data_IF_528451653365
#
_entry.id   IF_528451653365
#
_cell.length_a   1.000
_cell.length_b   1.000
_cell.length_c   1.000
_cell.angle_alpha   90.00
_cell.angle_beta   90.00
_cell.angle_gamma   90.00
#
_symmetry.space_group_name_H-M   'P 1'
#
loop_
_entity.id
_entity.type
_entity.pdbx_description
1 polymer ?
#
# COMPACT_ATOMS: atom_id res chain seq x y z
N UNK A 1 18.61 -27.54 -27.84
CA UNK A 1 19.02 -26.54 -26.93
C UNK A 1 18.94 -27.00 -25.43
N UNK A 2 19.50 -27.27 -24.70
CA UNK A 2 19.28 -28.09 -23.22
C UNK A 2 17.98 -26.68 -22.68
N UNK A 3 16.58 -26.71 -22.59
CA UNK A 3 15.46 -26.04 -22.10
C UNK A 3 15.87 -25.87 -20.35
N UNK A 4 16.61 -26.65 -19.75
CA UNK A 4 16.89 -25.84 -18.35
C UNK A 4 17.88 -25.14 -18.39
N UNK A 5 18.84 -24.80 -19.38
CA UNK A 5 20.08 -23.71 -19.41
C UNK A 5 19.32 -22.73 -20.14
N UNK A 6 18.48 -22.55 -20.72
CA UNK A 6 17.33 -21.66 -21.42
C UNK A 6 16.64 -21.01 -20.47
N UNK A 7 15.89 -21.84 -19.61
CA UNK A 7 15.23 -21.14 -18.46
C UNK A 7 15.72 -20.36 -17.49
N UNK A 8 16.80 -21.42 -17.26
CA UNK A 8 17.77 -20.79 -16.28
C UNK A 8 18.88 -19.19 -16.70
N UNK A 9 18.90 -19.46 -18.01
CA UNK A 9 19.67 -17.46 -18.85
C UNK A 9 18.20 -16.62 -18.28
N UNK A 10 17.00 -17.10 -18.86
CA UNK A 10 15.55 -16.09 -18.79
C UNK A 10 15.41 -15.67 -17.94
N UNK A 11 15.68 -16.52 -16.51
CA UNK A 11 15.15 -16.48 -14.79
C UNK A 11 16.35 -15.34 -14.01
N UNK A 12 18.00 -15.28 -14.78
CA UNK A 12 18.85 -14.18 -14.73
C UNK A 12 18.00 -12.74 -14.11
N UNK A 13 17.10 -12.29 -15.13
CA UNK A 13 17.05 -11.42 -15.92
C UNK A 13 15.81 -10.66 -15.01
N UNK A 14 15.27 -11.70 -14.53
CA UNK A 14 14.02 -12.03 -13.54
C UNK A 14 14.02 -11.36 -12.42
N UNK A 15 13.46 -10.33 -11.26
CA UNK A 15 13.41 -10.05 -10.10
C UNK A 15 11.84 -10.11 -9.94
N UNK A 16 11.80 -11.32 -9.25
CA UNK A 16 10.53 -11.44 -8.16
C UNK A 16 9.95 -10.03 -7.49
N UNK A 17 9.23 -9.10 -7.69
CA UNK A 17 8.64 -7.79 -7.11
C UNK A 17 7.39 -7.89 -6.49
N UNK A 18 6.81 -8.74 -6.44
CA UNK A 18 5.52 -9.16 -5.86
C UNK A 18 5.29 -10.22 -5.40
N UNK A 19 5.48 -9.98 -3.89
CA UNK A 19 5.90 -11.45 -3.32
C UNK A 19 5.18 -11.65 -2.02
N UNK A 20 4.36 -12.88 -1.67
CA UNK A 20 3.99 -12.84 -0.46
C UNK A 20 4.52 -14.36 0.22
N UNK A 21 4.42 -13.74 1.50
CA UNK A 21 5.44 -14.77 2.33
C UNK A 21 4.41 -15.62 3.26
N UNK A 22 4.69 -16.30 4.22
CA UNK A 22 3.70 -16.67 5.18
C UNK A 22 3.17 -15.68 6.35
N UNK A 23 3.82 -14.00 5.89
CA UNK A 23 3.69 -13.21 6.88
C UNK A 23 2.54 -12.03 6.43
N UNK A 24 2.06 -12.95 5.01
CA UNK A 24 0.62 -12.62 4.48
C UNK A 24 -0.06 -13.57 4.85
N UNK A 25 -0.77 -13.26 5.66
CA UNK A 25 -1.65 -14.23 6.85
C UNK A 25 -3.23 -14.42 5.86
N UNK A 26 -3.45 -15.59 5.30
CA UNK A 26 -4.79 -15.68 4.68
C UNK A 26 -4.35 -15.80 3.14
N UNK A 27 -3.10 -15.15 2.80
CA UNK A 27 -2.77 -15.66 1.02
C UNK A 27 -1.53 -16.65 0.88
N UNK A 28 -0.55 -16.68 1.63
CA UNK A 28 0.16 -17.08 1.70
C UNK A 28 1.34 -17.99 2.87
N UNK A 29 1.65 -19.86 2.35
CA UNK A 29 1.89 -20.54 2.90
C UNK A 29 3.32 -20.72 3.02
N UNK A 30 3.89 -20.16 1.52
CA UNK A 30 5.54 -20.56 1.69
C UNK A 30 6.15 -19.39 2.46
N UNK A 31 6.87 -20.44 2.97
CA UNK A 31 8.14 -19.25 3.89
C UNK A 31 8.95 -18.23 3.12
N UNK A 32 9.36 -17.21 3.92
CA UNK A 32 10.16 -16.48 2.88
C UNK A 32 11.05 -16.70 2.46
N UNK A 33 11.96 -17.78 3.62
CA UNK A 33 13.31 -18.85 3.37
C UNK A 33 13.56 -19.73 1.67
N UNK A 34 12.14 -20.17 1.99
CA UNK A 34 12.00 -21.04 0.54
C UNK A 34 12.06 -20.53 -1.19
N UNK A 35 11.57 -19.35 -0.65
CA UNK A 35 11.24 -17.98 -1.78
C UNK A 35 13.00 -17.45 -2.63
N UNK A 36 13.76 -17.50 -0.98
CA UNK A 36 15.12 -17.34 -0.92
C UNK A 36 16.02 -18.13 -1.88
N UNK A 37 15.41 -19.52 -1.15
CA UNK A 37 16.32 -20.38 -1.72
C UNK A 37 15.88 -20.80 -3.53
N UNK A 38 14.86 -20.29 -3.37
CA UNK A 38 14.33 -21.07 -5.09
C UNK A 38 14.49 -19.80 -5.73
N UNK A 39 15.33 -18.48 -5.78
CA UNK A 39 15.60 -17.36 -6.21
C UNK A 39 17.21 -17.84 -6.88
N UNK A 40 17.47 -18.24 -5.61
CA UNK A 40 19.04 -18.61 -5.73
C UNK A 40 19.19 -19.93 -6.84
N UNK A 41 18.28 -20.69 -6.31
CA UNK A 41 18.15 -22.02 -7.18
C UNK A 41 18.13 -21.62 -9.33
N UNK A 42 17.49 -20.89 -8.79
CA UNK A 42 16.68 -20.05 -10.40
C UNK A 42 17.71 -19.11 -11.34
N UNK A 43 19.05 -18.95 -10.05
CA UNK A 43 20.19 -17.73 -10.55
C UNK A 43 19.79 -16.40 -10.57
N UNK A 44 18.36 -15.98 -9.33
CA UNK A 44 17.96 -13.96 -9.49
C UNK A 44 19.03 -13.78 -8.85
N UNK A 45 19.68 -12.48 -8.51
CA UNK A 45 19.88 -11.63 -8.08
C UNK A 45 19.41 -10.73 -7.29
N UNK A 46 18.44 -10.70 -7.51
CA UNK A 46 17.40 -10.00 -6.11
C UNK A 46 16.09 -10.30 -6.15
N UNK A 47 15.55 -10.12 -4.78
CA UNK A 47 14.27 -10.65 -4.99
C UNK A 47 13.40 -9.61 -3.97
N UNK A 48 12.33 -8.97 -4.22
CA UNK A 48 11.64 -8.14 -3.03
C UNK A 48 10.74 -8.92 -2.36
N UNK A 49 10.03 -8.85 -1.50
CA UNK A 49 9.22 -8.99 -0.22
C UNK A 49 7.94 -8.24 -0.04
N UNK A 50 6.70 -8.50 -0.59
CA UNK A 50 5.78 -7.05 -0.27
C UNK A 50 4.34 -7.26 0.12
N UNK A 51 4.75 -7.54 1.77
CA UNK A 51 3.75 -8.40 2.64
C UNK A 51 2.55 -7.11 2.25
N UNK A 52 1.05 -7.82 2.44
CA UNK A 52 -0.06 -7.09 2.53
C UNK A 52 -0.05 -6.22 3.66
N UNK A 53 -0.06 -4.91 3.73
CA UNK A 53 -0.32 -3.92 4.35
C UNK A 53 1.01 -3.83 5.81
N UNK A 54 1.71 -5.06 5.62
CA UNK A 54 3.39 -4.66 6.73
C UNK A 54 4.55 -5.26 6.24
N UNK A 55 5.18 -4.69 6.99
CA UNK A 55 6.98 -5.06 6.69
C UNK A 55 7.37 -5.97 7.67
N UNK A 56 6.51 -6.88 8.17
CA UNK A 56 6.94 -8.04 8.80
C UNK A 56 8.33 -8.83 8.57
N UNK A 57 8.97 -9.27 9.99
CA UNK A 57 10.53 -9.47 9.49
C UNK A 57 11.54 -9.15 8.24
N UNK A 58 10.89 -7.81 8.07
CA UNK A 58 12.09 -7.36 7.50
C UNK A 58 14.04 -7.40 7.20
N UNK A 59 14.27 -7.08 8.94
CA UNK A 59 15.46 -7.66 8.97
C UNK A 59 16.15 -8.90 8.78
N UNK A 60 15.11 -9.60 9.31
CA UNK A 60 15.31 -11.04 8.86
C UNK A 60 15.54 -11.64 7.30
N UNK A 61 14.89 -11.16 6.86
CA UNK A 61 14.50 -11.39 5.20
C UNK A 61 15.90 -10.79 4.68
N UNK A 62 15.92 -9.73 4.79
CA UNK A 62 17.54 -8.85 4.53
C UNK A 62 18.16 -9.86 5.06
N UNK A 63 18.96 -10.18 6.48
CA UNK A 63 20.08 -10.55 6.67
C UNK A 63 19.90 -12.11 5.99
N UNK A 64 18.81 -12.46 5.52
CA UNK A 64 18.95 -14.13 4.99
C UNK A 64 19.30 -14.01 3.66
N UNK A 65 18.53 -12.92 2.77
CA UNK A 65 18.86 -12.26 1.50
C UNK A 65 20.76 -12.65 1.41
N UNK A 66 21.12 -11.36 2.32
CA UNK A 66 22.51 -11.49 2.63
C UNK A 66 23.54 -12.41 2.59
N UNK A 67 23.05 -13.54 3.70
CA UNK A 67 23.53 -14.76 3.47
C UNK A 67 23.44 -15.31 1.88
N UNK A 68 22.79 -15.60 1.65
CA UNK A 68 22.35 -16.28 0.35
C UNK A 68 23.10 -15.36 -0.64
N UNK A 69 23.69 -14.59 -0.31
CA UNK A 69 24.25 -13.40 -1.51
C UNK A 69 23.54 -13.15 -2.69
N UNK A 70 21.87 -12.74 -2.40
CA UNK A 70 21.51 -11.83 -3.40
C UNK A 70 20.40 -10.47 -2.44
N UNK A 71 20.44 -9.75 -3.84
CA UNK A 71 19.69 -8.50 -3.21
C UNK A 71 18.25 -8.47 -2.43
N UNK A 72 18.32 -7.99 -1.36
CA UNK A 72 16.65 -8.00 -0.40
C UNK A 72 16.46 -6.51 -1.02
N UNK A 73 15.27 -6.40 -1.68
CA UNK A 73 14.04 -5.25 -2.04
C UNK A 73 13.54 -4.83 -1.09
N UNK A 74 13.22 -4.08 -0.44
CA UNK A 74 12.27 -3.91 0.58
C UNK A 74 11.26 -3.32 0.10
N UNK A 75 9.78 -3.72 0.11
CA UNK A 75 8.74 -3.39 -0.42
C UNK A 75 7.59 -3.51 0.61
N UNK A 76 6.15 -3.15 -0.09
CA UNK A 76 4.97 -3.76 0.52
C UNK A 76 4.18 -2.90 -0.33
N UNK A 77 2.92 -4.50 -0.17
CA UNK A 77 2.01 -3.84 -0.45
C UNK A 77 1.10 -3.28 0.21
N UNK A 78 0.41 -1.95 -0.25
CA UNK A 78 0.01 -0.83 0.21
C UNK A 78 -1.32 -0.96 -0.18
N UNK A 79 -2.43 -0.62 0.88
CA UNK A 79 -3.72 -0.27 0.78
C UNK A 79 -4.03 0.86 0.53
N UNK A 80 -4.83 1.92 -0.53
CA UNK A 80 -4.94 2.85 -0.81
C UNK A 80 -6.85 3.09 -0.89
N UNK A 81 -6.84 4.47 -0.32
CA UNK A 81 -8.65 4.73 -0.33
C UNK A 81 -8.41 6.33 -0.62
N UNK A 82 -9.47 6.25 -1.42
CA UNK A 82 -9.99 7.85 -1.79
C UNK A 82 -9.95 8.74 -0.63
N UNK A 83 -10.55 8.42 -0.01
CA UNK A 83 -10.86 9.40 1.80
C UNK A 83 -10.91 8.29 2.73
N UNK A 84 -10.08 8.94 3.93
CA UNK A 84 -10.61 7.54 5.60
C UNK A 84 -12.53 7.86 5.70
N UNK A 85 -12.84 8.99 5.43
CA UNK A 85 -14.29 9.38 6.11
C UNK A 85 -15.26 9.93 5.10
N UNK A 86 -16.12 9.32 4.57
CA UNK A 86 -17.70 9.74 4.40
C UNK A 86 -17.96 10.33 5.36
N UNK A 87 -18.13 12.03 5.03
CA UNK A 87 -19.00 12.86 6.07
C UNK A 87 -20.79 12.96 5.70
N UNK A 88 -21.85 13.22 6.76
CA UNK A 88 -23.12 13.78 5.51
C UNK A 88 -22.87 14.91 4.88
N UNK A 89 -24.17 15.05 4.15
CA UNK A 89 -24.15 15.88 3.43
C UNK A 89 -24.36 17.71 4.04
N UNK A 90 -23.73 18.39 3.58
CA UNK A 90 -23.56 19.71 4.90
C UNK A 90 -24.94 20.38 4.92
N UNK A 91 -25.39 20.49 3.69
CA UNK A 91 -26.95 21.06 3.38
C UNK A 91 -28.27 20.46 4.18
N UNK A 92 -28.14 18.96 4.26
CA UNK A 92 -28.80 18.33 5.03
C UNK A 92 -28.76 18.74 6.72
N UNK A 93 -27.70 18.71 7.29
CA UNK A 93 -27.61 19.23 8.15
C UNK A 93 -27.50 20.40 9.02
N UNK A 94 -27.68 21.56 7.94
CA UNK A 94 -27.40 22.72 7.70
C UNK A 94 -28.36 23.36 8.60
N UNK A 95 -29.77 23.02 7.93
CA UNK A 95 -30.91 23.05 8.68
C UNK A 95 -31.17 22.50 9.53
N UNK A 96 -30.96 21.57 10.14
CA UNK A 96 -31.08 21.08 11.70
C UNK A 96 -29.64 21.97 12.85
N UNK A 97 -28.60 21.96 12.20
CA UNK A 97 -27.95 22.76 12.85
C UNK A 97 -28.57 24.59 13.29
N UNK A 98 -28.89 25.05 12.89
CA UNK A 98 -30.25 26.49 12.66
C UNK A 98 -31.08 26.70 13.67
N UNK A 99 -31.66 25.23 14.01
CA UNK A 99 -33.13 25.19 14.51
C UNK A 99 -32.49 26.32 15.96
N UNK A 100 -32.95 27.75 16.74
CA UNK A 100 -33.44 28.08 17.33
C UNK A 100 -31.73 28.50 18.13
N UNK A 101 -30.54 28.59 17.02
CA UNK A 101 -29.48 28.70 17.38
C UNK A 101 -29.14 30.44 17.04
N UNK A 102 -27.75 31.15 17.14
CA UNK A 102 -27.19 31.99 16.67
C UNK A 102 -26.04 31.16 15.92
N UNK A 103 -25.51 32.31 15.03
CA UNK A 103 -24.87 31.74 13.88
C UNK A 103 -23.42 30.69 14.20
N UNK A 104 -22.80 31.52 15.39
CA UNK A 104 -21.93 30.74 16.13
C UNK A 104 -22.05 29.17 16.68
N UNK A 105 -23.16 29.26 17.17
CA UNK A 105 -23.96 27.94 17.82
C UNK A 105 -24.07 26.99 17.00
N UNK A 106 -24.76 27.48 15.80
CA UNK A 106 -25.55 26.42 14.29
C UNK A 106 -23.70 26.35 13.78
N UNK A 107 -22.42 27.01 13.64
CA UNK A 107 -21.36 26.34 13.29
C UNK A 107 -20.97 25.25 14.01
N UNK A 108 -20.94 25.40 15.31
CA UNK A 108 -20.69 24.48 16.30
C UNK A 108 -21.27 23.09 16.01
N UNK A 109 -22.66 23.32 16.10
CA UNK A 109 -23.63 22.35 16.34
C UNK A 109 -23.58 21.57 14.79
N UNK A 110 -23.31 22.30 13.67
CA UNK A 110 -22.88 21.37 12.42
C UNK A 110 -21.39 20.53 12.17
N UNK A 111 -20.60 21.12 13.45
CA UNK A 111 -19.26 21.10 13.54
C UNK A 111 -19.25 19.18 13.98
N UNK A 112 -20.13 19.36 15.05
CA UNK A 112 -20.51 17.84 15.84
C UNK A 112 -21.40 17.12 15.37
N UNK A 113 -22.17 17.34 14.81
CA UNK A 113 -23.10 16.50 13.83
C UNK A 113 -22.14 15.73 12.43
N UNK A 114 -21.53 16.98 11.98
CA UNK A 114 -20.43 16.29 10.94
C UNK A 114 -20.01 15.39 11.42
N UNK A 115 -18.76 15.25 12.59
CA UNK A 115 -18.25 14.23 12.82
C UNK A 115 -18.80 13.38 13.55
N UNK A 116 -20.05 13.63 14.20
CA UNK A 116 -20.76 11.96 14.78
C UNK A 116 -21.23 11.25 13.67
N UNK A 117 -21.50 12.65 12.42
CA UNK A 117 -22.28 11.18 11.46
C UNK A 117 -21.54 10.84 10.04
N UNK A 118 -20.00 10.72 10.80
CA UNK A 118 -18.86 10.54 9.83
C UNK A 118 -18.81 8.87 9.95
N UNK A 119 -18.55 8.44 8.61
CA UNK A 119 -18.51 6.61 8.96
C UNK A 119 -17.11 6.13 8.01
N UNK A 120 -16.23 5.70 8.23
CA UNK A 120 -15.29 4.87 7.69
C UNK A 120 -15.35 4.16 6.26
N UNK A 121 -14.75 4.52 5.30
CA UNK A 121 -14.72 4.61 3.89
C UNK A 121 -14.31 3.33 3.52
N UNK A 122 -15.14 2.16 3.12
CA UNK A 122 -14.36 0.75 2.65
C UNK A 122 -13.71 0.30 1.46
N UNK A 123 -13.15 1.71 0.88
CA UNK A 123 -12.36 1.11 -0.02
C UNK A 123 -10.87 0.76 -0.02
N UNK A 124 -10.06 0.17 -1.01
CA UNK A 124 -9.07 -0.71 -0.24
C UNK A 124 -8.38 -0.87 -1.65
N UNK A 125 -7.89 0.07 -2.41
CA UNK A 125 -7.17 -0.36 -3.79
C UNK A 125 -5.56 -0.87 -3.38
N UNK A 126 -5.29 -1.41 -4.33
CA UNK A 126 -3.46 -2.18 -4.04
C UNK A 126 -2.77 -1.63 -4.60
N UNK A 127 -1.80 -1.35 -4.31
CA UNK A 127 -0.55 -0.52 -4.99
C UNK A 127 1.06 -1.50 -4.24
N UNK A 128 1.88 -1.40 -5.10
CA UNK A 128 3.27 -2.17 -4.62
C UNK A 128 4.07 -0.75 -4.57
N UNK A 129 4.81 -0.59 -3.34
CA UNK A 129 5.89 0.20 -2.80
C UNK A 129 7.11 -0.76 -2.56
N UNK A 130 8.08 -0.11 -3.52
CA UNK A 130 9.65 -0.67 -3.27
C UNK A 130 10.78 0.57 -3.34
N UNK A 131 11.45 0.27 -2.02
CA UNK A 131 12.41 0.98 -1.85
C UNK A 131 13.75 1.14 -2.67
N UNK A 132 14.39 2.48 -3.59
CA UNK A 132 15.37 2.64 -4.12
C UNK A 132 16.59 2.73 -2.88
N UNK A 133 16.31 2.94 -2.38
CA UNK A 133 17.62 3.93 -1.33
C UNK A 133 17.08 3.42 0.07
N UNK A 134 17.98 3.85 1.23
CA UNK A 134 17.32 3.94 2.41
C UNK A 134 16.59 5.23 2.84
N UNK A 135 16.80 6.29 2.36
CA UNK A 135 15.58 6.68 2.49
C UNK A 135 14.39 6.57 2.34
N UNK A 136 14.05 5.99 1.02
CA UNK A 136 13.04 4.74 1.05
C UNK A 136 12.38 4.11 1.66
N UNK A 137 13.63 2.98 1.90
CA UNK A 137 13.29 2.27 3.45
C UNK A 137 12.25 2.99 4.24
N UNK A 138 12.84 4.32 5.00
CA UNK A 138 12.36 5.08 5.80
C UNK A 138 11.15 5.39 5.51
N UNK A 139 11.09 5.92 4.09
CA UNK A 139 9.79 6.48 4.09
C UNK A 139 8.49 5.38 4.16
N UNK A 140 9.11 4.02 3.18
CA UNK A 140 7.52 3.10 3.50
C UNK A 140 7.38 2.68 5.17
N UNK A 141 8.48 2.94 5.54
CA UNK A 141 8.54 2.74 7.43
C UNK A 141 7.81 3.43 7.91
N UNK A 142 7.27 4.62 7.22
CA UNK A 142 6.55 5.29 7.87
C UNK A 142 5.69 5.40 7.30
N UNK A 143 5.02 5.12 6.19
CA UNK A 143 3.75 5.07 5.51
C UNK A 143 2.91 3.69 5.72
N UNK A 144 3.82 2.44 6.55
CA UNK A 144 3.34 1.87 7.07
C UNK A 144 2.89 1.77 8.74
N UNK A 145 3.29 2.45 9.24
CA UNK A 145 3.18 2.80 10.65
C UNK A 145 1.48 3.82 10.82
N UNK A 146 2.10 4.95 9.68
CA UNK A 146 0.80 5.52 9.19
C UNK A 146 -0.34 5.16 9.07
N UNK A 147 -0.22 3.90 8.32
CA UNK A 147 -1.75 3.12 7.51
C UNK A 147 -1.84 2.20 8.63
N UNK A 148 -1.38 2.38 10.33
CA UNK A 148 -2.07 1.50 11.05
C UNK A 148 -2.53 2.08 12.46
N UNK A 149 -2.18 3.23 11.97
CA UNK A 149 -2.88 4.43 13.05
C UNK A 149 -4.64 3.91 12.86
N UNK A 150 -5.30 4.50 13.91
CA UNK A 150 -6.82 5.01 14.39
C UNK A 150 -7.27 5.11 13.48
N UNK A 151 -7.00 6.55 12.68
CA UNK A 151 -8.07 6.91 12.01
C UNK A 151 -7.76 6.06 10.12
N UNK A 152 -6.34 5.63 10.26
CA UNK A 152 -6.38 4.79 9.32
C UNK A 152 -6.70 3.93 8.63
N UNK A 153 -7.27 2.72 10.10
CA UNK A 153 -7.27 1.38 9.94
C UNK A 153 -8.14 1.32 9.69
N UNK A 154 -9.20 0.71 8.86
CA UNK A 154 -10.29 0.07 8.87
C UNK A 154 -10.45 -1.26 8.26
N UNK A 155 -10.32 -2.70 8.74
CA UNK A 155 -10.61 -3.49 8.62
C UNK A 155 -8.65 -4.04 8.07
N UNK A 156 -8.39 -3.32 7.33
CA UNK A 156 -7.02 -3.09 6.83
C UNK A 156 -5.90 -1.68 7.04
N UNK A 157 -4.99 -1.76 7.21
CA UNK A 157 -4.31 -0.54 7.36
C UNK A 157 -4.21 0.03 5.97
N UNK A 158 -4.66 1.48 5.89
CA UNK A 158 -4.52 2.53 4.72
C UNK A 158 -3.88 3.38 4.61
N UNK A 159 -3.57 3.97 2.98
CA UNK A 159 -3.28 5.12 2.93
C UNK A 159 -4.09 6.27 2.34
N UNK A 160 -4.43 7.00 2.19
CA UNK A 160 -4.95 8.13 1.46
C UNK A 160 -4.39 8.19 -0.31
N UNK A 161 -4.93 8.14 -1.36
CA UNK A 161 -4.40 9.12 -2.46
C UNK A 161 -3.36 10.05 -2.54
N UNK A 162 -4.05 11.21 -1.50
CA UNK A 162 -3.26 12.21 -1.50
C UNK A 162 -1.59 11.98 -1.02
N UNK A 163 -2.04 11.09 0.24
CA UNK A 163 -0.77 10.57 0.76
C UNK A 163 0.38 9.76 -0.02
N UNK A 164 -0.37 8.67 -0.86
CA UNK A 164 0.41 8.20 -1.66
C UNK A 164 0.76 9.26 -3.21
N UNK A 165 -0.04 10.15 -3.57
CA UNK A 165 0.80 11.30 -4.61
C UNK A 165 2.09 11.85 -3.42
N UNK A 166 1.79 12.39 -2.47
CA UNK A 166 3.28 12.69 -1.24
C UNK A 166 4.32 11.80 -2.10
N UNK A 167 4.54 10.50 -2.15
CA UNK A 167 5.72 9.82 -2.10
C UNK A 167 6.66 10.17 -2.80
N UNK A 168 8.30 10.30 -2.07
CA UNK A 168 9.06 11.02 -2.80
C UNK A 168 9.42 9.51 -4.54
N UNK A 169 10.56 10.36 -4.69
CA UNK A 169 11.12 9.41 -6.20
C UNK A 169 12.42 8.62 -5.50
N UNK A 170 11.96 8.61 -3.74
CA UNK A 170 13.12 7.50 -3.62
C UNK A 170 12.18 5.58 -3.84
N UNK A 171 11.27 5.72 -4.24
CA UNK A 171 10.16 4.97 -3.75
C UNK A 171 9.86 4.36 -5.33
N UNK A 172 9.63 3.29 -5.88
CA UNK A 172 9.42 2.88 -7.33
C UNK A 172 7.99 2.44 -6.28
N UNK A 173 7.10 3.22 -7.56
CA UNK A 173 5.17 2.90 -7.37
C UNK A 173 4.88 2.22 -8.34
N UNK A 174 4.40 0.60 -7.98
CA UNK A 174 3.54 -0.28 -9.36
C UNK A 174 2.33 -0.60 -9.07
N UNK A 175 1.96 -0.79 -10.02
CA UNK A 175 -0.20 -0.89 -9.98
C UNK A 175 -0.77 -2.53 -9.55
N UNK A 176 0.33 -3.13 -9.10
CA UNK A 176 -0.13 -4.32 -8.32
C UNK A 176 -0.61 -5.28 -9.57
N UNK A 177 -2.03 -5.56 -8.57
CA UNK A 177 -2.77 -6.47 -9.18
C UNK A 177 -4.11 -6.02 -9.65
N UNK A 178 -5.14 -6.52 -10.07
CA UNK A 178 -6.38 -6.32 -10.67
C UNK A 178 -7.29 -5.46 -9.18
N UNK A 179 -7.06 -5.31 -8.32
CA UNK A 179 -7.36 -4.03 -7.44
C UNK A 179 -6.59 -3.21 -7.50
N UNK A 180 -6.09 -2.83 -8.72
CA UNK A 180 -4.78 -1.64 -8.53
C UNK A 180 -6.19 -0.11 -8.72
N UNK A 181 -6.09 0.60 -8.00
CA UNK A 181 -6.57 1.89 -8.63
C UNK A 181 -6.76 2.17 -10.18
N UNK A 182 -5.96 2.08 -10.76
CA UNK A 182 -6.15 2.15 -12.06
C UNK A 182 -6.57 0.97 -13.04
N UNK A 183 -6.97 0.12 -12.04
CA UNK A 183 -7.89 -1.01 -12.83
C UNK A 183 -9.44 -0.85 -12.53
N UNK A 184 -9.85 -0.09 -11.30
CA UNK A 184 -10.78 -0.24 -10.66
C UNK A 184 -11.69 1.37 -10.35
N UNK A 185 -10.53 1.98 -10.69
CA UNK A 185 -11.26 3.46 -11.34
C UNK A 185 -11.54 4.04 -12.98
N UNK A 186 -12.99 4.65 -12.58
CA UNK A 186 -13.02 4.72 -14.07
C UNK A 186 -11.85 5.95 -14.40
N UNK A 187 -11.77 5.52 -15.91
CA UNK A 187 -11.01 7.08 -16.41
C UNK A 187 -11.21 8.50 -16.50
N UNK A 188 -12.04 8.33 -16.25
CA UNK A 188 -13.04 10.26 -16.13
C UNK A 188 -12.79 10.45 -14.34
N UNK A 189 -12.27 9.16 -13.77
CA UNK A 189 -12.03 9.63 -12.39
C UNK A 189 -10.87 10.91 -12.31
N UNK A 190 -11.43 11.36 -11.39
CA UNK A 190 -10.58 13.26 -11.28
C UNK A 190 -9.04 12.81 -10.83
N UNK A 191 -9.26 11.37 -9.71
CA UNK A 191 -7.92 11.18 -9.74
C UNK A 191 -6.39 10.12 -10.59
N UNK A 192 -7.69 9.79 -11.72
CA UNK A 192 -6.88 8.10 -12.13
C UNK A 192 -5.60 9.17 -13.13
N UNK A 193 -5.82 10.18 -13.26
CA UNK A 193 -4.45 10.58 -14.41
C UNK A 193 -3.69 11.18 -13.89
N UNK A 194 -3.72 11.75 -12.62
CA UNK A 194 -2.58 12.04 -11.08
C UNK A 194 -1.96 10.75 -10.92
N UNK A 195 -2.74 10.02 -10.42
CA UNK A 195 -2.24 8.13 -10.26
C UNK A 195 -1.54 7.59 -11.30
N UNK A 196 -1.81 7.81 -12.74
CA UNK A 196 -1.37 7.33 -13.76
C UNK A 196 0.11 7.62 -13.90
N UNK A 197 0.13 9.03 -13.76
CA UNK A 197 1.48 9.89 -14.16
C UNK A 197 2.53 9.96 -12.58
N UNK A 198 2.06 9.51 -11.69
CA UNK A 198 2.84 8.90 -10.42
C UNK A 198 3.37 7.88 -10.28
#
# INVERSE_FOLDING_TARGET
MDSGKEAKLLSKNYTAYHVHSELSLLDSATKFQDYIDRAVQLGQTAIAFTEHGNIYQWVAKKMACDKAGIKYLHGVECYLTEQLYEYPDVNDLWYEAQQGRSEEEAQKELSDLMESGKKKVRDNYHTILIAKNYDGILEINNLVSLSNREDHFYYKPRITFDEFLGISDNVIKISACLASPLNKLSIRHPMYEKLLRH
#
